data_IF_468830333328
#
_entry.id   IF_468830333328
#
_cell.length_a   1.000
_cell.length_b   1.000
_cell.length_c   1.000
_cell.angle_alpha   90.00
_cell.angle_beta   90.00
_cell.angle_gamma   90.00
#
_symmetry.space_group_name_H-M   'P 1'
#
loop_
_entity.id
_entity.type
_entity.pdbx_description
1 polymer ?
#
# COMPACT_ATOMS: atom_id res chain seq x y z
N UNK A 1 -60.74 46.97 -39.74
CA UNK A 1 -62.37 47.30 -41.04
C UNK A 1 -63.40 48.17 -40.29
N UNK A 2 -63.76 49.42 -39.32
CA UNK A 2 -64.87 49.51 -38.73
C UNK A 2 -64.96 51.52 -39.11
N UNK A 3 -63.26 51.87 -38.72
CA UNK A 3 -63.56 53.53 -39.00
C UNK A 3 -64.04 54.01 -40.54
N UNK A 4 -63.36 53.00 -41.36
CA UNK A 4 -63.46 53.88 -43.02
C UNK A 4 -65.13 53.18 -43.83
N UNK A 5 -65.28 52.54 -42.85
CA UNK A 5 -66.89 52.03 -43.31
C UNK A 5 -67.74 53.26 -42.75
N UNK A 6 -67.59 53.66 -41.41
CA UNK A 6 -68.31 54.46 -40.64
C UNK A 6 -68.06 55.75 -41.35
N UNK A 7 -67.16 55.84 -41.84
CA UNK A 7 -66.86 57.80 -42.59
C UNK A 7 -67.69 57.30 -44.17
N UNK A 8 -67.78 56.40 -44.70
CA UNK A 8 -68.24 56.27 -45.95
C UNK A 8 -70.08 56.37 -46.03
N UNK A 9 -70.51 55.42 -44.73
CA UNK A 9 -71.64 55.59 -44.21
C UNK A 9 -72.41 57.32 -44.05
N UNK A 10 -71.07 57.64 -43.48
CA UNK A 10 -71.88 58.83 -42.97
C UNK A 10 -71.61 60.24 -44.15
N UNK A 11 -70.50 60.00 -44.87
CA UNK A 11 -70.50 60.88 -46.44
C UNK A 11 -71.84 60.73 -47.08
N UNK A 12 -72.42 59.28 -47.14
CA UNK A 12 -73.27 58.59 -47.96
C UNK A 12 -74.62 59.47 -47.46
N UNK A 13 -74.54 60.11 -46.04
CA UNK A 13 -76.00 60.31 -45.80
C UNK A 13 -75.64 62.19 -45.75
N UNK A 14 -74.65 62.87 -45.94
CA UNK A 14 -74.68 64.29 -46.06
C UNK A 14 -74.76 64.40 -47.24
N UNK A 15 -74.25 63.66 -48.20
CA UNK A 15 -74.99 63.95 -49.71
C UNK A 15 -76.25 63.69 -49.77
N UNK A 16 -76.59 62.63 -49.51
CA UNK A 16 -78.15 62.87 -49.59
C UNK A 16 -79.82 63.73 -48.91
N UNK A 17 -79.09 64.13 -47.97
CA UNK A 17 -79.35 65.81 -47.35
C UNK A 17 -79.49 66.66 -48.59
N UNK A 18 -78.16 67.11 -48.94
CA UNK A 18 -77.61 67.89 -50.18
C UNK A 18 -78.49 68.07 -51.01
N UNK A 19 -79.01 66.77 -51.76
CA UNK A 19 -79.54 66.42 -53.12
C UNK A 19 -81.29 66.70 -52.38
N UNK A 20 -81.66 66.74 -51.35
CA UNK A 20 -82.81 66.89 -50.93
C UNK A 20 -83.27 68.84 -50.90
N UNK A 21 -81.85 69.30 -50.09
CA UNK A 21 -81.60 70.85 -50.15
C UNK A 21 -82.13 71.30 -51.20
N UNK A 22 -80.94 70.78 -52.75
CA UNK A 22 -81.26 71.09 -54.05
C UNK A 22 -82.35 71.16 -54.65
N UNK A 23 -83.26 70.22 -54.33
CA UNK A 23 -84.34 69.36 -54.65
C UNK A 23 -85.27 70.57 -54.45
N UNK A 24 -85.44 71.24 -53.20
CA UNK A 24 -86.06 72.09 -52.55
C UNK A 24 -85.72 73.53 -52.98
N UNK A 25 -84.80 73.86 -53.23
CA UNK A 25 -84.01 74.95 -53.54
C UNK A 25 -84.69 75.24 -55.29
N UNK A 26 -84.69 74.36 -56.20
CA UNK A 26 -85.15 73.89 -57.37
C UNK A 26 -86.74 74.21 -57.19
N UNK A 27 -87.33 74.15 -56.10
CA UNK A 27 -89.09 73.93 -56.10
C UNK A 27 -89.56 75.58 -55.63
N UNK A 28 -88.51 76.70 -55.55
CA UNK A 28 -89.14 77.28 -55.23
C UNK A 28 -88.34 78.96 -55.75
N UNK A 29 -89.26 79.22 -56.90
CA UNK A 29 -88.50 81.08 -57.03
C UNK A 29 -89.16 80.93 -58.82
N UNK A 30 -90.76 81.53 -58.56
CA UNK A 30 -91.16 81.93 -59.83
C UNK A 30 -92.29 82.79 -59.83
N UNK A 31 -92.41 84.01 -58.77
CA UNK A 31 -93.40 84.65 -58.94
C UNK A 31 -93.38 85.58 -59.95
N UNK A 32 -94.48 85.52 -61.07
CA UNK A 32 -95.51 86.70 -60.90
C UNK A 32 -95.01 88.00 -61.15
N UNK A 33 -95.92 88.38 -61.95
CA UNK A 33 -96.30 90.03 -62.51
C UNK A 33 -95.06 90.97 -63.01
N UNK A 34 -95.47 92.06 -64.08
CA UNK A 34 -96.57 92.78 -64.34
C UNK A 34 -96.39 93.70 -65.32
N UNK A 35 -96.96 94.00 -66.06
CA UNK A 35 -97.91 94.83 -66.51
C UNK A 35 -97.58 96.35 -67.54
N UNK A 36 -97.89 96.35 -67.75
CA UNK A 36 -98.72 98.27 -68.85
C UNK A 36 -97.93 98.28 -69.69
N UNK A 37 -98.75 98.58 -70.88
CA UNK A 37 -98.94 99.54 -72.05
C UNK A 37 -98.41 101.00 -71.89
N UNK A 38 -98.05 101.68 -72.50
CA UNK A 38 -99.27 101.66 -73.91
C UNK A 38 -98.53 102.50 -75.39
N UNK A 39 -99.25 102.43 -75.94
CA UNK A 39 -99.42 102.99 -77.42
C UNK A 39 -98.50 102.72 -78.47
N UNK A 40 -98.75 102.02 -79.67
CA UNK A 40 -99.00 102.44 -80.89
C UNK A 40 -100.08 101.66 -81.58
N UNK A 41 -100.74 102.35 -82.75
CA UNK A 41 -101.16 102.19 -83.61
C UNK A 41 -100.64 101.17 -84.80
N UNK A 42 -100.66 99.55 -84.94
CA UNK A 42 -100.38 99.08 -85.65
C UNK A 42 -101.45 97.23 -85.61
N UNK A 43 -102.14 97.92 -86.78
CA UNK A 43 -102.94 96.23 -87.17
C UNK A 43 -102.09 94.91 -87.11
N UNK A 44 -101.22 94.41 -86.02
CA UNK A 44 -100.81 93.31 -85.95
C UNK A 44 -101.43 92.27 -86.02
N UNK A 45 -101.50 91.63 -87.46
CA UNK A 45 -101.76 90.51 -87.53
C UNK A 45 -101.31 89.22 -86.60
N UNK A 46 -101.74 88.06 -86.37
CA UNK A 46 -102.14 87.12 -85.58
C UNK A 46 -100.18 86.04 -85.16
N UNK A 47 -99.63 87.22 -86.20
CA UNK A 47 -97.43 86.83 -86.24
C UNK A 47 -96.91 87.74 -85.54
N UNK A 48 -97.13 88.67 -84.96
CA UNK A 48 -96.06 89.79 -84.17
C UNK A 48 -96.04 89.02 -82.68
N UNK A 49 -97.25 88.73 -81.95
CA UNK A 49 -97.30 88.16 -80.23
C UNK A 49 -96.45 86.66 -80.65
N UNK A 50 -96.37 86.01 -81.74
CA UNK A 50 -95.46 84.58 -81.08
C UNK A 50 -94.06 85.26 -81.79
N UNK A 51 -93.54 86.61 -82.16
CA UNK A 51 -92.75 86.37 -81.85
C UNK A 51 -91.94 87.02 -80.55
N UNK A 52 -92.35 88.09 -79.84
CA UNK A 52 -92.76 88.37 -78.59
C UNK A 52 -92.26 86.91 -77.75
N UNK A 53 -93.12 86.29 -77.81
CA UNK A 53 -93.25 84.92 -77.00
C UNK A 53 -91.98 84.51 -77.12
N UNK A 54 -91.31 84.33 -78.46
CA UNK A 54 -89.72 83.73 -78.93
C UNK A 54 -88.36 84.47 -78.13
N UNK A 55 -88.97 85.95 -78.07
CA UNK A 55 -88.08 86.11 -77.25
C UNK A 55 -87.88 86.10 -75.66
N UNK A 56 -89.03 86.21 -74.67
CA UNK A 56 -88.72 85.85 -73.55
C UNK A 56 -88.27 84.45 -73.21
N UNK A 57 -88.67 83.40 -73.94
CA UNK A 57 -87.94 82.02 -74.42
C UNK A 57 -86.11 82.28 -74.66
N UNK A 58 -85.97 83.28 -76.05
CA UNK A 58 -84.92 83.43 -75.62
C UNK A 58 -84.11 84.06 -74.67
N UNK A 59 -84.56 84.64 -74.06
CA UNK A 59 -83.72 85.26 -72.61
C UNK A 59 -83.45 84.44 -71.42
N UNK A 60 -84.21 84.43 -71.35
CA UNK A 60 -84.84 82.99 -69.99
C UNK A 60 -83.92 81.81 -70.41
N UNK A 61 -83.23 81.35 -71.82
CA UNK A 61 -82.64 79.95 -71.98
C UNK A 61 -81.43 81.07 -71.92
N UNK A 62 -80.71 82.08 -72.16
CA UNK A 62 -79.67 82.95 -72.06
C UNK A 62 -78.83 83.15 -70.58
N UNK A 63 -79.82 82.91 -69.42
CA UNK A 63 -79.84 83.46 -67.75
C UNK A 63 -79.01 81.82 -67.84
N UNK A 64 -79.91 80.45 -67.75
CA UNK A 64 -79.73 79.34 -67.97
C UNK A 64 -78.73 78.80 -68.52
N UNK A 65 -78.20 79.90 -69.75
CA UNK A 65 -76.81 79.19 -70.68
C UNK A 65 -75.37 79.80 -69.58
N UNK A 66 -75.94 81.00 -69.28
CA UNK A 66 -74.68 81.48 -68.41
C UNK A 66 -74.23 81.17 -66.97
N UNK A 67 -76.03 80.79 -65.90
CA UNK A 67 -75.52 80.26 -65.11
C UNK A 67 -75.20 78.73 -65.31
N UNK A 68 -74.95 78.29 -66.13
CA UNK A 68 -74.69 76.70 -66.54
C UNK A 68 -73.15 77.00 -66.72
N UNK A 69 -72.61 78.19 -67.68
CA UNK A 69 -71.30 78.52 -68.07
C UNK A 69 -70.69 78.55 -66.33
N UNK A 70 -71.23 79.56 -65.36
CA UNK A 70 -70.88 79.28 -64.26
C UNK A 70 -70.64 78.45 -63.42
N UNK A 71 -71.57 77.72 -63.29
CA UNK A 71 -71.36 76.43 -62.64
C UNK A 71 -70.51 75.35 -63.24
N UNK A 72 -70.03 75.08 -64.57
CA UNK A 72 -69.25 74.65 -65.15
C UNK A 72 -67.47 74.91 -65.01
N UNK A 73 -67.15 76.22 -64.98
CA UNK A 73 -66.14 77.26 -64.64
C UNK A 73 -65.79 76.69 -63.34
N UNK A 74 -66.40 76.65 -62.50
CA UNK A 74 -65.92 76.11 -60.75
C UNK A 74 -65.96 74.91 -61.08
N UNK A 75 -66.66 74.01 -61.30
CA UNK A 75 -66.19 72.30 -61.72
C UNK A 75 -65.51 72.62 -62.24
N UNK A 76 -64.85 72.79 -63.30
CA UNK A 76 -63.36 72.93 -63.92
C UNK A 76 -62.31 72.92 -63.09
N UNK A 77 -62.66 73.98 -62.20
CA UNK A 77 -61.66 74.36 -61.36
C UNK A 77 -61.43 73.39 -60.32
N UNK A 78 -62.48 72.88 -59.57
CA UNK A 78 -62.40 71.97 -58.57
C UNK A 78 -61.57 70.69 -59.61
N UNK A 79 -61.99 69.94 -60.70
CA UNK A 79 -61.41 69.02 -61.05
C UNK A 79 -59.58 69.36 -61.39
N UNK A 80 -59.39 70.92 -61.76
CA UNK A 80 -58.18 71.00 -61.49
C UNK A 80 -57.42 70.89 -60.64
N UNK A 81 -57.67 71.59 -59.48
CA UNK A 81 -57.04 71.51 -57.95
C UNK A 81 -56.95 70.41 -57.52
N UNK A 82 -58.22 69.03 -57.84
CA UNK A 82 -58.15 67.54 -57.27
C UNK A 82 -56.93 66.88 -57.92
N UNK A 83 -56.87 67.40 -59.13
CA UNK A 83 -56.05 66.61 -60.05
C UNK A 83 -54.51 67.10 -59.62
N UNK A 84 -54.45 68.26 -59.40
CA UNK A 84 -52.86 69.00 -58.88
C UNK A 84 -52.94 68.41 -57.35
N UNK A 85 -53.78 68.33 -56.30
CA UNK A 85 -53.81 67.33 -55.09
C UNK A 85 -53.01 66.14 -55.43
N UNK A 86 -53.85 65.25 -56.33
CA UNK A 86 -53.80 63.61 -56.51
C UNK A 86 -52.00 63.59 -56.91
N UNK A 87 -51.75 64.65 -58.17
CA UNK A 87 -50.25 64.80 -58.42
C UNK A 87 -49.33 64.95 -57.43
N UNK A 88 -49.46 66.00 -56.51
CA UNK A 88 -48.72 66.20 -55.60
C UNK A 88 -48.37 65.16 -54.31
N UNK A 89 -49.72 64.16 -54.15
CA UNK A 89 -49.54 63.36 -53.17
C UNK A 89 -48.84 62.04 -54.32
N UNK A 90 -48.90 62.29 -55.07
CA UNK A 90 -48.57 60.89 -56.12
C UNK A 90 -46.72 61.15 -56.14
N UNK A 91 -46.30 62.51 -56.14
CA UNK A 91 -44.75 62.85 -56.25
C UNK A 91 -44.28 62.13 -54.72
N UNK A 92 -44.93 63.31 -53.90
CA UNK A 92 -44.06 62.72 -52.58
C UNK A 92 -44.41 61.31 -52.07
N UNK A 93 -45.11 60.34 -52.27
CA UNK A 93 -45.29 58.55 -52.47
C UNK A 93 -44.21 58.33 -53.23
N UNK A 94 -44.07 59.12 -54.10
CA UNK A 94 -42.53 58.51 -55.29
C UNK A 94 -41.60 58.70 -54.40
N UNK A 95 -41.57 60.00 -54.05
CA UNK A 95 -39.83 60.07 -53.09
C UNK A 95 -40.04 59.03 -51.63
N UNK A 96 -41.15 58.90 -51.14
CA UNK A 96 -41.04 58.18 -49.76
C UNK A 96 -40.81 56.90 -50.23
N UNK A 97 -41.18 56.31 -51.51
CA UNK A 97 -40.88 55.08 -51.83
C UNK A 97 -39.19 55.04 -52.24
N UNK A 98 -38.50 55.70 -53.20
CA UNK A 98 -37.43 56.13 -53.57
C UNK A 98 -36.33 56.21 -51.87
N UNK A 99 -36.59 56.90 -51.05
CA UNK A 99 -36.01 56.99 -49.77
C UNK A 99 -36.58 55.53 -48.81
N UNK A 100 -37.54 54.44 -49.07
CA UNK A 100 -37.76 53.41 -48.34
C UNK A 100 -36.80 52.33 -48.89
N UNK A 101 -36.48 52.57 -50.24
CA UNK A 101 -35.57 51.78 -51.24
C UNK A 101 -34.12 51.82 -51.27
N UNK A 102 -33.58 52.69 -50.83
CA UNK A 102 -32.70 53.54 -50.31
C UNK A 102 -32.17 52.85 -49.30
N UNK A 103 -32.94 53.07 -47.72
CA UNK A 103 -32.86 52.18 -46.82
C UNK A 103 -32.86 50.99 -46.98
N UNK A 104 -34.21 50.00 -47.55
CA UNK A 104 -33.60 49.15 -47.48
C UNK A 104 -32.16 48.29 -48.64
N UNK A 105 -31.36 49.01 -49.21
CA UNK A 105 -30.52 48.53 -49.88
C UNK A 105 -29.75 48.84 -49.13
N UNK A 106 -29.42 49.77 -48.11
CA UNK A 106 -28.79 50.46 -46.92
C UNK A 106 -28.52 48.47 -45.84
N UNK A 107 -29.73 48.90 -45.11
CA UNK A 107 -29.76 47.57 -44.58
C UNK A 107 -29.74 46.25 -45.44
N UNK A 108 -29.45 45.87 -46.29
CA UNK A 108 -29.05 44.60 -46.90
C UNK A 108 -27.90 44.86 -46.80
N UNK A 109 -27.43 45.66 -47.63
CA UNK A 109 -25.73 45.65 -47.28
C UNK A 109 -25.01 45.74 -45.61
N UNK A 110 -25.88 46.00 -44.82
CA UNK A 110 -25.23 46.02 -43.15
C UNK A 110 -25.05 44.47 -43.26
N UNK A 111 -26.20 43.52 -43.71
CA UNK A 111 -26.71 42.34 -43.19
C UNK A 111 -25.64 41.60 -44.20
N UNK A 112 -25.22 42.24 -45.26
CA UNK A 112 -23.80 41.47 -45.51
C UNK A 112 -22.87 40.92 -44.98
N UNK A 113 -22.84 42.74 -44.67
CA UNK A 113 -21.29 43.21 -43.70
C UNK A 113 -21.58 42.05 -42.27
N UNK A 114 -22.32 41.61 -41.59
CA UNK A 114 -22.80 41.16 -40.34
C UNK A 114 -22.35 39.77 -40.89
N UNK A 115 -23.09 39.10 -41.79
CA UNK A 115 -23.05 37.78 -42.67
C UNK A 115 -21.61 36.96 -42.87
N UNK A 116 -21.15 38.32 -43.27
CA UNK A 116 -19.90 37.94 -43.72
C UNK A 116 -18.40 38.25 -42.77
N UNK A 117 -19.03 39.31 -41.46
CA UNK A 117 -18.40 39.10 -39.89
C UNK A 117 -18.40 38.13 -39.68
N UNK A 118 -19.54 36.99 -39.36
CA UNK A 118 -19.84 35.95 -38.77
C UNK A 118 -19.60 34.92 -39.52
N UNK A 119 -19.65 34.77 -40.67
CA UNK A 119 -18.57 33.99 -41.06
C UNK A 119 -17.02 33.84 -41.03
N UNK A 120 -16.32 34.77 -41.21
CA UNK A 120 -15.05 34.93 -40.83
C UNK A 120 -14.68 34.77 -39.59
N UNK A 121 -15.35 34.83 -38.63
CA UNK A 121 -15.60 34.46 -36.86
C UNK A 121 -15.32 33.08 -36.72
N UNK A 122 -16.70 32.57 -37.46
CA UNK A 122 -16.76 30.87 -37.70
C UNK A 122 -15.50 30.12 -38.02
N UNK A 123 -14.86 30.54 -39.55
CA UNK A 123 -14.15 29.84 -40.24
C UNK A 123 -12.82 30.18 -38.97
N UNK A 124 -12.64 31.21 -38.31
CA UNK A 124 -11.38 31.37 -37.45
C UNK A 124 -11.30 30.36 -36.44
N UNK A 125 -12.66 30.45 -36.10
CA UNK A 125 -12.47 28.98 -34.55
C UNK A 125 -12.74 27.95 -35.00
N UNK A 126 -13.04 27.47 -36.67
CA UNK A 126 -12.62 26.31 -36.88
C UNK A 126 -11.34 26.00 -37.59
N UNK A 127 -10.38 27.04 -37.70
CA UNK A 127 -9.12 26.96 -38.18
C UNK A 127 -8.16 26.71 -37.09
N UNK A 128 -8.67 27.38 -35.59
CA UNK A 128 -8.17 27.41 -34.17
C UNK A 128 -8.27 25.85 -34.01
N UNK A 129 -9.49 24.99 -33.60
CA UNK A 129 -9.83 24.07 -33.46
C UNK A 129 -9.16 22.78 -34.32
N UNK A 130 -8.91 23.04 -35.80
CA UNK A 130 -8.07 22.46 -36.49
C UNK A 130 -6.70 22.41 -35.75
N UNK A 131 -6.15 23.61 -35.74
CA UNK A 131 -4.77 23.48 -35.43
C UNK A 131 -4.66 23.26 -33.62
N UNK A 132 -5.41 23.25 -32.72
CA UNK A 132 -5.65 22.48 -31.74
C UNK A 132 -5.80 21.09 -31.98
N UNK A 133 -6.31 20.43 -32.82
CA UNK A 133 -6.84 18.96 -33.09
C UNK A 133 -5.20 18.32 -33.64
N UNK A 134 -4.79 19.20 -34.63
CA UNK A 134 -3.04 18.77 -35.06
C UNK A 134 -2.20 19.12 -34.13
N UNK A 135 -2.13 20.03 -32.74
CA UNK A 135 -1.23 19.64 -31.90
C UNK A 135 -1.46 18.92 -30.89
N UNK A 136 -2.85 18.17 -31.08
CA UNK A 136 -3.25 17.02 -29.62
C UNK A 136 -2.98 15.93 -30.34
N UNK A 137 -3.56 15.87 -31.74
CA UNK A 137 -2.35 14.41 -32.46
C UNK A 137 -1.35 14.15 -32.57
N UNK A 138 -0.31 15.60 -32.39
CA UNK A 138 1.86 15.29 -32.52
C UNK A 138 1.71 14.88 -31.08
N UNK A 139 0.90 15.73 -29.93
CA UNK A 139 1.42 15.80 -28.60
C UNK A 139 0.68 14.09 -27.93
N UNK A 140 0.15 13.47 -28.87
CA UNK A 140 -0.10 11.87 -29.10
C UNK A 140 0.73 11.09 -28.68
N UNK A 141 1.13 11.33 -30.16
CA UNK A 141 2.48 10.73 -31.02
C UNK A 141 3.43 10.75 -30.18
N UNK A 142 4.07 12.23 -29.86
CA UNK A 142 4.69 11.72 -29.53
C UNK A 142 4.95 11.26 -27.49
N UNK A 143 3.84 11.15 -27.11
CA UNK A 143 3.36 10.62 -25.68
C UNK A 143 3.43 8.69 -26.07
N UNK A 144 2.98 8.23 -27.26
CA UNK A 144 3.26 6.80 -27.63
C UNK A 144 4.86 7.21 -27.68
N UNK A 145 5.27 7.37 -28.54
CA UNK A 145 6.74 7.40 -28.87
C UNK A 145 7.49 7.39 -27.26
N UNK A 146 7.51 8.27 -26.50
CA UNK A 146 7.78 8.27 -25.21
C UNK A 146 7.48 6.76 -24.44
N UNK A 147 6.47 6.69 -24.07
CA UNK A 147 5.86 5.74 -23.48
C UNK A 147 6.70 4.14 -24.16
N UNK A 148 6.87 4.25 -25.67
CA UNK A 148 7.89 3.01 -25.95
C UNK A 148 8.91 3.02 -26.05
N UNK A 149 9.52 4.04 -25.97
CA UNK A 149 11.13 4.36 -25.63
C UNK A 149 11.58 3.74 -24.46
N UNK A 150 10.47 4.42 -23.42
CA UNK A 150 10.66 4.42 -21.64
C UNK A 150 10.14 2.52 -21.36
N UNK A 151 9.02 1.85 -22.42
CA UNK A 151 9.55 0.61 -21.96
C UNK A 151 10.59 -0.20 -22.85
N UNK A 152 10.69 0.19 -23.89
CA UNK A 152 12.41 -0.35 -24.56
C UNK A 152 13.56 -0.37 -23.31
N UNK A 153 13.62 1.18 -23.01
CA UNK A 153 14.59 1.11 -21.29
C UNK A 153 14.46 0.41 -20.24
N UNK A 154 13.15 -0.07 -20.19
CA UNK A 154 12.74 -0.93 -18.95
C UNK A 154 13.17 -2.06 -18.97
N UNK A 155 12.83 -2.50 -20.60
CA UNK A 155 13.11 -3.77 -20.76
C UNK A 155 14.18 -4.36 -21.14
N UNK A 156 15.50 -3.20 -21.35
CA UNK A 156 16.85 -3.62 -21.66
C UNK A 156 17.45 -2.86 -20.29
N UNK A 157 16.71 -2.51 -19.01
CA UNK A 157 17.57 -2.09 -17.71
C UNK A 157 17.97 -3.51 -17.20
N UNK A 158 19.43 -3.92 -17.16
CA UNK A 158 19.40 -4.68 -15.89
C UNK A 158 20.58 -4.03 -14.92
N UNK A 159 20.07 -4.01 -14.13
CA UNK A 159 21.02 -4.18 -12.90
C UNK A 159 22.75 -3.72 -13.35
N UNK A 160 23.53 -2.90 -13.39
CA UNK A 160 24.57 -2.84 -13.44
C UNK A 160 25.13 -4.70 -13.14
N UNK A 161 26.32 -4.85 -14.18
CA UNK A 161 26.78 -6.14 -13.32
C UNK A 161 27.85 -6.34 -11.93
N UNK A 162 27.93 -5.09 -11.67
CA UNK A 162 28.74 -4.42 -10.75
C UNK A 162 27.81 -5.33 -9.41
N UNK A 163 25.82 -4.28 -9.22
CA UNK A 163 25.47 -4.23 -8.65
C UNK A 163 24.74 -5.86 -8.12
N UNK A 164 24.75 -6.60 -9.97
CA UNK A 164 24.64 -8.05 -9.06
C UNK A 164 25.40 -8.70 -8.98
N UNK A 165 26.87 -8.87 -9.27
CA UNK A 165 28.26 -9.40 -8.36
C UNK A 165 27.83 -9.28 -6.64
N UNK A 166 27.66 -7.96 -6.60
CA UNK A 166 27.84 -7.41 -5.28
C UNK A 166 26.66 -8.21 -3.96
N UNK A 167 25.25 -8.25 -4.44
CA UNK A 167 24.30 -9.07 -3.82
C UNK A 167 24.24 -10.67 -3.96
N UNK A 168 25.27 -11.04 -5.01
CA UNK A 168 25.91 -12.44 -4.82
C UNK A 168 26.69 -12.81 -3.73
N UNK A 169 27.80 -11.97 -3.96
CA UNK A 169 28.48 -12.29 -2.93
C UNK A 169 28.48 -11.65 -1.39
N UNK A 170 27.12 -10.72 -1.01
CA UNK A 170 26.45 -10.74 0.22
C UNK A 170 25.64 -11.84 0.31
N UNK A 171 24.97 -12.53 -0.40
CA UNK A 171 24.35 -13.51 -0.30
C UNK A 171 24.97 -14.83 -0.24
N UNK A 172 26.03 -15.08 -0.59
CA UNK A 172 27.82 -16.22 -0.06
C UNK A 172 28.14 -15.76 1.34
N UNK A 173 27.88 -14.35 1.73
CA UNK A 173 28.79 -14.19 2.90
C UNK A 173 27.41 -14.28 3.91
N UNK A 174 26.14 -14.13 3.55
CA UNK A 174 25.04 -14.46 4.75
C UNK A 174 25.50 -16.12 5.21
N UNK A 175 25.37 -16.86 3.94
CA UNK A 175 25.24 -18.27 3.57
C UNK A 175 26.35 -18.69 4.50
N UNK A 176 27.81 -18.65 4.43
CA UNK A 176 29.04 -18.14 5.54
C UNK A 176 28.98 -18.34 6.29
N UNK A 177 28.30 -17.04 6.95
CA UNK A 177 28.08 -16.53 8.88
C UNK A 177 26.90 -17.35 9.41
N UNK A 178 26.15 -17.67 8.32
CA UNK A 178 25.17 -18.62 9.17
C UNK A 178 25.64 -19.96 9.36
N UNK A 179 26.45 -20.52 8.51
CA UNK A 179 27.41 -22.06 8.71
C UNK A 179 28.01 -21.75 9.88
N UNK A 180 29.03 -21.11 9.99
CA UNK A 180 29.85 -20.33 10.99
C UNK A 180 29.30 -20.28 12.22
N UNK A 181 28.18 -19.42 12.20
CA UNK A 181 26.93 -19.48 13.88
C UNK A 181 26.76 -20.93 14.14
N UNK A 182 26.06 -21.57 13.09
CA UNK A 182 25.91 -23.25 13.85
C UNK A 182 27.09 -23.88 13.90
N UNK A 183 28.01 -23.59 13.34
CA UNK A 183 29.90 -24.20 13.78
C UNK A 183 30.61 -23.87 14.85
N UNK A 184 29.99 -22.88 15.43
CA UNK A 184 29.98 -22.24 16.45
C UNK A 184 29.17 -22.79 17.81
N UNK A 185 28.36 -22.85 17.52
CA UNK A 185 27.13 -23.84 18.84
C UNK A 185 27.56 -24.97 18.79
N UNK A 186 27.71 -25.73 17.73
CA UNK A 186 28.27 -26.96 17.56
C UNK A 186 29.04 -27.71 18.39
N UNK A 187 30.37 -26.28 18.30
CA UNK A 187 31.95 -26.14 18.83
C UNK A 187 31.26 -25.94 20.66
N UNK A 188 30.48 -24.84 20.84
CA UNK A 188 30.18 -24.81 21.92
C UNK A 188 29.32 -25.71 23.06
N UNK A 189 28.71 -26.59 22.29
CA UNK A 189 27.99 -27.44 23.18
C UNK A 189 29.22 -28.96 23.17
N UNK A 190 29.66 -28.92 22.12
CA UNK A 190 30.60 -30.12 22.64
C UNK A 190 31.57 -29.86 23.93
N UNK A 191 32.07 -28.37 23.80
CA UNK A 191 32.92 -28.12 24.73
C UNK A 191 32.37 -28.44 26.22
N UNK A 192 30.96 -27.99 26.27
CA UNK A 192 30.16 -28.28 27.27
C UNK A 192 30.28 -29.22 28.10
N UNK A 193 30.33 -30.49 27.25
CA UNK A 193 29.29 -31.78 27.07
C UNK A 193 31.23 -32.79 27.22
N UNK A 194 31.91 -32.03 27.12
CA UNK A 194 33.82 -32.52 27.29
C UNK A 194 33.96 -31.98 29.16
N UNK A 195 33.45 -30.93 29.30
CA UNK A 195 33.79 -29.98 30.50
C UNK A 195 32.64 -31.38 31.72
N UNK A 196 31.50 -31.71 31.28
CA UNK A 196 30.83 -32.39 32.24
C UNK A 196 31.50 -33.54 32.10
N UNK A 197 32.18 -34.10 31.02
CA UNK A 197 32.55 -35.50 31.05
C UNK A 197 34.01 -35.87 31.91
N UNK A 198 34.49 -34.63 31.66
CA UNK A 198 35.65 -34.66 32.97
C UNK A 198 35.57 -34.67 34.27
N UNK A 199 34.62 -33.52 34.88
CA UNK A 199 34.00 -33.67 35.85
C UNK A 199 33.83 -35.52 36.79
N UNK A 200 33.01 -35.83 36.10
CA UNK A 200 32.31 -37.37 35.69
C UNK A 200 33.82 -37.67 36.11
N UNK A 201 34.65 -38.33 35.17
CA UNK A 201 36.00 -38.78 35.51
C UNK A 201 36.80 -38.52 36.80
N UNK A 202 36.83 -36.81 37.19
CA UNK A 202 37.42 -37.01 38.56
C UNK A 202 36.57 -37.40 39.23
N UNK A 203 35.67 -37.35 39.62
CA UNK A 203 34.82 -38.14 40.87
C UNK A 203 35.10 -39.93 40.73
N UNK A 204 35.41 -40.27 39.43
CA UNK A 204 35.35 -42.41 38.77
C UNK A 204 36.73 -42.03 39.96
N UNK A 205 38.13 -41.29 39.33
CA UNK A 205 39.26 -41.57 40.03
C UNK A 205 39.61 -41.30 41.70
N UNK A 206 38.63 -40.10 42.08
CA UNK A 206 38.07 -39.91 43.38
C UNK A 206 37.85 -40.93 44.05
N UNK A 207 36.69 -41.66 43.95
CA UNK A 207 35.87 -43.01 44.29
C UNK A 207 36.91 -44.54 44.37
N UNK A 208 37.35 -44.21 43.25
CA UNK A 208 39.34 -45.47 43.27
C UNK A 208 39.89 -45.29 44.37
N UNK A 209 40.38 -43.81 44.23
CA UNK A 209 41.50 -43.67 45.36
C UNK A 209 41.06 -43.85 46.89
N UNK A 210 39.94 -43.69 47.14
CA UNK A 210 39.33 -43.80 48.86
C UNK A 210 39.17 -45.19 48.80
N UNK A 211 38.78 -45.92 47.57
CA UNK A 211 38.69 -47.58 47.76
C UNK A 211 39.99 -48.37 48.21
N UNK A 212 41.28 -48.03 47.50
CA UNK A 212 42.45 -47.89 47.61
C UNK A 212 42.94 -47.59 49.28
N UNK A 213 42.40 -46.51 49.58
CA UNK A 213 42.87 -46.85 51.18
C UNK A 213 42.24 -47.43 51.83
N UNK A 214 40.83 -47.56 51.85
CA UNK A 214 39.93 -48.26 52.40
C UNK A 214 40.71 -49.93 52.29
N UNK A 215 41.31 -50.31 51.56
CA UNK A 215 42.00 -51.71 51.68
C UNK A 215 43.24 -51.55 52.14
N UNK A 216 43.98 -50.30 52.13
CA UNK A 216 45.72 -50.32 52.84
C UNK A 216 45.12 -50.46 54.31
N UNK A 217 44.04 -49.70 54.68
CA UNK A 217 44.08 -50.07 56.32
C UNK A 217 43.50 -51.34 56.77
N UNK A 218 42.56 -52.23 56.14
CA UNK A 218 42.28 -53.23 55.97
C UNK A 218 43.63 -54.41 55.79
N UNK A 219 44.01 -54.00 55.12
CA UNK A 219 45.68 -55.04 55.06
C UNK A 219 46.73 -54.90 56.36
N UNK A 220 46.70 -53.73 56.80
CA UNK A 220 47.20 -53.09 57.80
C UNK A 220 46.90 -53.76 59.29
N UNK A 221 45.40 -53.72 59.37
CA UNK A 221 44.68 -54.34 60.43
C UNK A 221 44.51 -55.95 60.39
N UNK A 222 44.76 -56.81 59.14
CA UNK A 222 45.26 -57.96 58.68
C UNK A 222 46.61 -58.09 59.62
N UNK A 223 47.50 -57.74 58.88
CA UNK A 223 49.07 -57.37 59.62
C UNK A 223 49.44 -57.71 60.99
N UNK A 224 48.57 -56.73 61.66
CA UNK A 224 48.39 -56.54 62.91
C UNK A 224 48.26 -57.90 63.96
N UNK A 225 47.00 -58.26 63.80
CA UNK A 225 46.37 -59.20 63.93
C UNK A 225 47.21 -60.72 63.66
N UNK A 226 47.87 -61.16 62.67
CA UNK A 226 48.76 -62.14 62.64
C UNK A 226 49.40 -61.59 63.36
N UNK A 227 50.69 -60.83 63.74
CA UNK A 227 51.78 -60.45 65.04
C UNK A 227 50.98 -60.89 65.73
N UNK A 228 49.85 -60.80 66.55
CA UNK A 228 49.42 -61.00 67.92
C UNK A 228 48.68 -62.13 67.97
N UNK A 229 48.65 -63.09 66.67
CA UNK A 229 48.50 -64.58 66.93
C UNK A 229 49.78 -65.28 66.93
N UNK A 230 50.93 -64.41 66.23
CA UNK A 230 52.01 -65.41 66.04
C UNK A 230 52.86 -65.55 67.73
N UNK A 231 52.59 -64.12 68.30
CA UNK A 231 52.78 -64.12 69.56
C UNK A 231 51.88 -64.46 70.61
N UNK A 232 50.79 -65.38 70.48
CA UNK A 232 50.00 -66.11 71.31
C UNK A 232 50.54 -67.32 71.10
N UNK A 233 50.84 -67.82 69.28
CA UNK A 233 51.33 -69.76 69.47
C UNK A 233 52.64 -69.32 69.76
N UNK A 234 53.57 -68.16 70.04
CA UNK A 234 54.90 -68.60 70.31
C UNK A 234 54.80 -69.06 71.76
N UNK A 235 53.91 -68.18 72.01
CA UNK A 235 53.74 -68.71 73.79
C UNK A 235 53.00 -69.88 74.44
N UNK A 236 51.87 -70.36 73.15
CA UNK A 236 51.58 -72.05 73.58
C UNK A 236 52.65 -73.12 72.94
N UNK A 237 54.09 -72.80 72.10
CA UNK A 237 55.02 -73.49 71.70
C UNK A 237 55.42 -73.74 73.03
N UNK A 238 56.30 -72.44 73.64
CA UNK A 238 56.74 -72.72 74.85
C UNK A 238 56.17 -73.52 76.21
N UNK A 239 55.23 -73.25 76.22
CA UNK A 239 54.15 -73.89 77.31
C UNK A 239 54.37 -75.38 77.06
N UNK A 240 53.56 -75.56 75.78
CA UNK A 240 53.71 -77.28 75.17
C UNK A 240 54.99 -77.73 75.25
N UNK A 241 55.74 -77.18 75.39
CA UNK A 241 57.87 -77.76 75.47
C UNK A 241 58.08 -77.82 76.71
N UNK A 242 57.40 -76.79 77.91
CA UNK A 242 57.76 -76.90 78.94
C UNK A 242 56.77 -78.07 79.87
N UNK A 243 55.89 -78.67 78.89
CA UNK A 243 54.80 -79.57 79.54
C UNK A 243 55.05 -81.04 78.82
N UNK A 244 55.55 -80.79 77.68
CA UNK A 244 56.39 -82.44 76.99
C UNK A 244 57.79 -82.84 77.81
N UNK A 245 58.27 -81.55 78.50
CA UNK A 245 59.63 -81.99 79.27
C UNK A 245 59.17 -82.53 80.95
N UNK A 246 58.45 -82.01 81.06
CA UNK A 246 58.34 -83.15 82.32
C UNK A 246 57.84 -84.55 82.29
N UNK A 247 56.90 -84.89 81.17
CA UNK A 247 57.51 -86.33 81.14
C UNK A 247 58.67 -87.43 80.82
N UNK A 248 59.47 -86.67 80.65
CA UNK A 248 60.74 -87.41 80.29
C UNK A 248 62.01 -87.65 81.10
N UNK A 249 61.67 -87.24 82.09
CA UNK A 249 62.92 -87.14 83.09
C UNK A 249 62.52 -88.16 84.63
N UNK A 250 61.46 -89.30 84.63
CA UNK A 250 61.06 -90.14 85.31
C UNK A 250 62.77 -91.17 85.34
N UNK A 251 63.72 -90.98 85.83
CA UNK A 251 65.05 -91.74 86.07
C UNK A 251 65.81 -90.82 87.03
N UNK A 252 65.88 -91.59 88.18
CA UNK A 252 66.57 -91.33 89.50
C UNK A 252 66.60 -90.31 90.31
N UNK A 253 65.86 -90.43 91.46
CA UNK A 253 66.97 -90.61 92.79
C UNK A 253 65.76 -89.16 93.56
N UNK A 254 65.39 -90.26 94.85
CA UNK A 254 65.21 -89.24 96.13
C UNK A 254 64.39 -88.48 96.97
N UNK A 255 63.82 -89.34 97.45
CA UNK A 255 62.92 -89.45 98.85
C UNK A 255 62.65 -88.21 99.10
N UNK A 256 60.87 -88.04 99.31
CA UNK A 256 60.63 -87.76 100.75
C UNK A 256 59.89 -86.39 101.42
N UNK A 257 58.21 -85.89 100.85
CA UNK A 257 57.77 -85.26 100.99
C UNK A 257 55.99 -85.52 100.94
N UNK A 258 55.55 -86.15 102.67
CA UNK A 258 54.00 -86.33 102.07
C UNK A 258 53.26 -85.09 102.59
N UNK A 259 52.22 -84.40 101.43
CA UNK A 259 51.22 -83.47 102.16
C UNK A 259 50.39 -82.94 100.25
N UNK A 260 49.27 -83.05 101.08
CA UNK A 260 48.34 -82.93 99.39
C UNK A 260 47.80 -82.88 98.17
N UNK A 261 47.46 -84.13 97.86
CA UNK A 261 46.91 -83.85 96.90
C UNK A 261 46.13 -82.83 95.80
N UNK A 262 46.81 -82.80 94.79
CA UNK A 262 45.54 -82.29 93.63
C UNK A 262 46.01 -83.05 92.55
N UNK A 263 44.50 -83.99 92.64
CA UNK A 263 44.75 -84.73 91.37
C UNK A 263 43.46 -83.85 90.19
N UNK A 264 43.89 -83.46 89.14
CA UNK A 264 43.06 -82.74 88.17
C UNK A 264 43.56 -82.19 87.44
N UNK A 265 44.47 -82.33 86.40
CA UNK A 265 44.89 -81.29 85.67
C UNK A 265 46.57 -81.72 84.93
N UNK A 266 46.79 -82.66 84.59
CA UNK A 266 47.77 -83.03 83.89
C UNK A 266 47.84 -83.75 82.62
N UNK A 267 46.95 -84.56 82.67
CA UNK A 267 46.74 -85.93 81.42
C UNK A 267 46.00 -85.15 80.10
N UNK A 268 45.01 -83.72 80.57
CA UNK A 268 43.90 -83.76 79.57
C UNK A 268 44.67 -81.87 79.03
N UNK A 269 45.24 -81.38 79.55
CA UNK A 269 45.96 -80.24 79.48
C UNK A 269 46.61 -80.12 77.77
N UNK A 270 47.46 -81.20 77.94
CA UNK A 270 48.46 -81.22 76.70
C UNK A 270 47.67 -81.70 75.27
N UNK A 271 47.00 -82.64 75.34
CA UNK A 271 46.06 -82.51 73.89
C UNK A 271 45.50 -81.35 73.58
N UNK A 272 44.88 -80.93 74.72
CA UNK A 272 44.24 -79.65 74.61
C UNK A 272 44.78 -78.31 73.89
N UNK A 273 46.17 -78.42 74.54
CA UNK A 273 47.18 -77.19 74.07
C UNK A 273 47.61 -77.55 72.68
N UNK A 274 47.67 -78.74 72.11
CA UNK A 274 48.12 -79.13 71.35
C UNK A 274 47.34 -78.63 70.28
N UNK A 275 45.58 -78.86 70.67
CA UNK A 275 44.49 -78.94 69.78
C UNK A 275 44.34 -77.10 69.84
N UNK A 276 44.55 -76.32 70.57
CA UNK A 276 44.54 -75.00 70.53
C UNK A 276 45.64 -74.67 69.93
N UNK A 277 46.82 -75.25 69.70
CA UNK A 277 47.87 -74.87 68.78
C UNK A 277 47.46 -74.94 67.59
N UNK A 278 46.94 -76.00 66.73
CA UNK A 278 46.73 -76.44 65.58
C UNK A 278 45.52 -75.51 65.10
N UNK A 279 44.74 -75.03 65.77
CA UNK A 279 43.54 -74.30 65.60
C UNK A 279 44.25 -73.15 65.52
N UNK A 280 44.85 -72.39 66.18
CA UNK A 280 45.68 -71.24 66.00
C UNK A 280 46.62 -70.90 64.98
N UNK A 281 47.07 -72.17 64.38
CA UNK A 281 48.24 -72.22 63.31
C UNK A 281 46.84 -72.25 62.11
N UNK A 282 45.91 -73.10 62.20
CA UNK A 282 45.13 -73.02 60.67
C UNK A 282 44.53 -71.65 60.23
N UNK A 283 44.08 -70.51 62.02
CA UNK A 283 43.88 -69.57 62.15
C UNK A 283 44.37 -68.72 61.67
N UNK A 284 46.12 -68.80 61.44
CA UNK A 284 47.44 -68.16 60.93
C UNK A 284 47.43 -68.35 59.61
N UNK A 285 47.39 -69.38 59.21
CA UNK A 285 47.24 -69.83 57.67
C UNK A 285 45.91 -69.24 56.83
N UNK A 286 45.48 -69.40 57.48
CA UNK A 286 44.27 -68.88 56.61
C UNK A 286 44.12 -67.52 56.73
N UNK A 287 44.50 -66.27 57.85
CA UNK A 287 44.32 -65.25 57.38
C UNK A 287 45.63 -64.43 56.72
N UNK A 288 46.58 -65.19 56.60
CA UNK A 288 48.14 -65.36 55.90
C UNK A 288 47.69 -65.11 54.49
N UNK A 289 46.87 -66.36 54.58
CA UNK A 289 46.32 -66.66 52.84
C UNK A 289 45.25 -65.48 52.45
N UNK A 290 44.34 -64.86 53.43
CA UNK A 290 43.43 -63.71 52.97
C UNK A 290 44.32 -62.57 52.67
N UNK A 291 45.47 -62.31 53.58
CA UNK A 291 46.00 -61.02 53.78
C UNK A 291 47.51 -60.65 51.95
N UNK A 292 47.30 -62.06 51.97
CA UNK A 292 48.04 -62.57 50.63
C UNK A 292 47.31 -61.84 48.96
N UNK A 293 46.02 -62.64 49.50
CA UNK A 293 44.74 -62.14 48.68
C UNK A 293 44.37 -60.35 48.86
N UNK A 294 43.99 -60.21 49.28
CA UNK A 294 43.57 -58.63 49.68
C UNK A 294 45.09 -57.82 48.73
N UNK A 295 46.64 -57.79 49.71
CA UNK A 295 47.49 -57.70 48.72
C UNK A 295 47.83 -57.58 47.59
N UNK A 296 47.43 -58.87 46.77
CA UNK A 296 46.89 -59.20 45.41
C UNK A 296 46.18 -58.45 44.67
N UNK A 297 44.84 -58.40 45.31
CA UNK A 297 43.91 -57.45 44.93
C UNK A 297 44.40 -55.29 44.73
N UNK A 298 45.01 -55.28 45.81
CA UNK A 298 45.42 -54.05 46.52
C UNK A 298 46.66 -53.53 45.18
N UNK A 299 47.00 -54.02 45.22
CA UNK A 299 48.37 -54.30 43.69
C UNK A 299 48.21 -54.00 42.53
N UNK A 300 47.09 -55.06 42.01
CA UNK A 300 46.05 -55.27 40.94
C UNK A 300 45.32 -53.44 40.93
N UNK A 301 44.48 -53.06 42.14
CA UNK A 301 43.77 -51.72 42.25
C UNK A 301 45.28 -50.73 41.70
N UNK A 302 45.89 -50.70 42.55
CA UNK A 302 47.01 -49.79 42.22
C UNK A 302 47.78 -49.68 40.62
N UNK A 303 47.64 -50.48 40.20
CA UNK A 303 48.16 -51.46 38.40
C UNK A 303 47.38 -50.35 38.08
N UNK A 304 45.51 -50.76 38.49
CA UNK A 304 45.07 -50.34 37.69
C UNK A 304 44.51 -49.18 37.87
N UNK A 305 44.79 -48.02 38.62
CA UNK A 305 44.60 -46.70 39.43
C UNK A 305 45.56 -46.05 38.46
N UNK A 306 46.94 -46.31 38.59
CA UNK A 306 48.24 -46.13 37.95
C UNK A 306 48.07 -46.16 36.09
N UNK A 307 47.39 -46.75 35.39
CA UNK A 307 46.67 -47.15 34.46
C UNK A 307 45.37 -45.93 33.85
N UNK A 308 44.71 -46.00 34.39
CA UNK A 308 43.52 -44.90 34.56
C UNK A 308 43.78 -43.23 34.64
N UNK A 309 45.06 -42.91 35.47
CA UNK A 309 45.60 -41.90 35.93
C UNK A 309 46.86 -41.21 34.44
N UNK A 310 47.34 -42.79 33.78
CA UNK A 310 48.28 -42.17 33.01
C UNK A 310 47.24 -41.71 31.28
N UNK A 311 46.14 -42.88 32.01
CA UNK A 311 45.24 -42.66 30.60
C UNK A 311 44.30 -41.26 30.49
N UNK A 312 43.66 -40.82 31.89
CA UNK A 312 43.51 -39.35 32.13
C UNK A 312 43.89 -38.60 32.23
N UNK A 313 45.30 -38.22 32.14
CA UNK A 313 46.45 -37.43 31.91
C UNK A 313 46.66 -36.69 30.61
N UNK A 314 46.38 -38.33 29.38
CA UNK A 314 47.05 -38.28 28.59
C UNK A 314 45.84 -37.81 27.64
N UNK A 315 44.64 -38.11 27.94
CA UNK A 315 43.01 -37.54 27.15
C UNK A 315 43.07 -36.00 27.64
N UNK A 316 43.13 -35.45 28.75
CA UNK A 316 43.19 -34.39 29.57
C UNK A 316 44.11 -33.44 28.60
N UNK A 317 45.46 -34.12 28.15
CA UNK A 317 46.27 -33.12 27.35
C UNK A 317 46.12 -32.81 25.80
N UNK A 318 45.32 -34.34 25.00
CA UNK A 318 44.86 -34.13 24.14
C UNK A 318 43.66 -33.22 24.20
N UNK A 319 42.34 -33.30 24.91
CA UNK A 319 41.95 -32.18 24.92
C UNK A 319 41.87 -30.91 25.06
N UNK A 320 43.13 -30.51 25.69
CA UNK A 320 43.14 -29.27 26.42
C UNK A 320 44.25 -28.62 24.89
N UNK A 321 44.94 -29.70 24.23
CA UNK A 321 45.51 -29.10 22.68
C UNK A 321 44.37 -28.93 22.04
N UNK A 322 43.47 -29.44 21.59
CA UNK A 322 42.39 -29.40 20.90
C UNK A 322 41.10 -27.92 21.44
N UNK A 323 41.40 -27.68 22.68
CA UNK A 323 40.60 -26.53 22.90
C UNK A 323 41.85 -25.77 22.73
N UNK A 324 42.80 -25.33 22.29
CA UNK A 324 43.97 -24.28 22.29
C UNK A 324 43.90 -24.42 20.52
N UNK A 325 43.65 -24.94 20.06
CA UNK A 325 43.25 -25.26 18.54
C UNK A 325 42.04 -24.70 18.15
N UNK A 326 40.65 -24.59 19.02
CA UNK A 326 39.86 -24.20 18.65
C UNK A 326 39.56 -22.65 19.44
N UNK A 327 40.39 -22.29 20.21
CA UNK A 327 40.08 -20.61 20.88
C UNK A 327 41.07 -19.87 19.64
N UNK A 328 42.54 -20.40 19.15
CA UNK A 328 42.44 -20.13 18.05
C UNK A 328 41.86 -19.68 17.00
N UNK A 329 41.48 -20.84 16.50
CA UNK A 329 40.53 -20.56 15.05
C UNK A 329 39.68 -19.91 15.64
N UNK A 330 38.62 -19.63 16.59
CA UNK A 330 37.45 -18.22 16.69
C UNK A 330 38.06 -17.44 17.12
N UNK A 331 39.50 -17.07 17.94
CA UNK A 331 40.26 -15.41 17.54
C UNK A 331 40.53 -15.12 15.97
N UNK A 332 41.08 -16.18 15.51
CA UNK A 332 40.82 -15.59 13.76
C UNK A 332 39.70 -15.26 13.40
N UNK A 333 38.53 -16.26 13.39
CA UNK A 333 37.49 -15.99 12.33
C UNK A 333 36.88 -14.42 13.20
N UNK A 334 36.54 -14.48 14.23
CA UNK A 334 36.66 -13.12 15.23
C UNK A 334 37.44 -11.90 14.38
N UNK A 335 39.11 -11.89 14.26
CA UNK A 335 39.80 -10.94 13.57
C UNK A 335 39.19 -11.01 12.52
N UNK A 336 38.75 -11.43 11.57
CA UNK A 336 38.63 -12.05 9.97
C UNK A 336 37.29 -11.06 9.99
N UNK A 337 36.14 -11.29 10.91
CA UNK A 337 34.96 -10.80 10.50
C UNK A 337 35.00 -9.08 11.28
N UNK A 338 35.87 -9.07 12.03
CA UNK A 338 36.22 -7.53 12.66
C UNK A 338 36.60 -6.63 11.25
N UNK A 339 37.88 -7.41 10.63
CA UNK A 339 38.23 -6.65 9.42
C UNK A 339 36.98 -6.39 8.55
N UNK A 340 36.40 -7.53 8.07
CA UNK A 340 34.85 -7.26 6.97
C UNK A 340 34.03 -6.38 7.74
N UNK A 341 33.94 -6.06 8.86
CA UNK A 341 32.90 -5.48 9.26
C UNK A 341 33.39 -3.79 9.00
N UNK A 342 34.73 -3.85 9.52
CA UNK A 342 35.23 -2.35 9.07
C UNK A 342 35.30 -1.81 7.32
N UNK A 343 35.68 -3.19 6.95
CA UNK A 343 35.74 -2.59 5.44
C UNK A 343 34.45 -2.28 5.00
N UNK A 344 32.72 -2.67 5.56
CA UNK A 344 31.68 -2.64 5.02
C UNK A 344 31.24 -1.45 5.42
N UNK A 345 31.95 -0.69 6.34
CA UNK A 345 31.48 0.94 7.12
C UNK A 345 32.57 1.55 6.24
N UNK A 346 33.48 1.34 5.84
CA UNK A 346 34.63 2.46 5.09
C UNK A 346 33.61 2.67 3.62
N UNK A 347 33.23 1.55 2.78
CA UNK A 347 32.50 1.33 1.67
C UNK A 347 31.24 2.41 1.46
#
# INVERSE_FOLDING_TARGET
MTVLEEMNDQLAAENAELLQEVARLRGGGGSEATHQQPHSNVRATPSLVALAAREVVVSQKREILEDEEGAEEEAARARMEGSIAATEENLTLRIEIQELRQDIASLKAARQVADADAGAKGEAAAERVRQLQEQFDATRLEKISAETELHRLRSNWAPPEALQSEAAKVEAAKKELKAAKEDALRKANALSAAKSERALRSEAVQREAEAVSRLQVEVEGLREDIRKKDSQVARLKMQLEAASGRDGDEGSGGVGRPGSARPGGSGTDYPRMKQQLAEKEAAIAKMSSEAEAMAGEMEKAQANLGKVKRQLQQRTQEKDASIKALEEELRFAKDMLGRQLEEERAA
#
